data_IF_824774982147
#
_entry.id   IF_824774982147
#
_cell.length_a   1.000
_cell.length_b   1.000
_cell.length_c   1.000
_cell.angle_alpha   90.00
_cell.angle_beta   90.00
_cell.angle_gamma   90.00
#
_symmetry.space_group_name_H-M   'P 1'
#
loop_
_entity.id
_entity.type
_entity.pdbx_description
1 polymer ?
#
# COMPACT_ATOMS: atom_id res chain seq x y z
N UNK A 1 10.63 24.58 -38.60
CA UNK A 1 9.93 25.98 -37.81
C UNK A 1 8.77 25.75 -37.47
N UNK A 2 8.98 25.91 -36.04
CA UNK A 2 7.95 25.85 -35.10
C UNK A 2 6.24 26.28 -35.63
N UNK A 3 5.10 25.43 -35.22
CA UNK A 3 3.94 25.50 -34.75
C UNK A 3 2.71 24.37 -34.06
N UNK A 4 3.32 24.55 -32.59
CA UNK A 4 2.48 23.81 -31.64
C UNK A 4 1.29 24.62 -31.41
N UNK A 5 0.35 23.80 -31.33
CA UNK A 5 -0.76 23.74 -31.15
C UNK A 5 -1.08 22.53 -30.28
N UNK A 6 -1.43 22.68 -29.29
CA UNK A 6 -1.78 21.86 -28.26
C UNK A 6 -3.61 21.35 -28.68
N UNK A 7 -4.00 20.26 -29.57
CA UNK A 7 -4.79 19.79 -29.13
C UNK A 7 -4.96 18.12 -28.98
N UNK A 8 -4.92 17.70 -27.39
CA UNK A 8 -5.07 16.40 -27.27
C UNK A 8 -6.36 15.89 -26.76
N UNK A 9 -6.83 15.42 -28.17
CA UNK A 9 -7.32 14.26 -28.15
C UNK A 9 -7.55 13.23 -27.12
N UNK A 10 -7.56 13.11 -25.52
CA UNK A 10 -7.20 12.23 -25.16
C UNK A 10 -8.52 11.55 -24.83
N UNK A 11 -8.89 10.79 -25.90
CA UNK A 11 -10.24 9.97 -26.29
C UNK A 11 -11.09 10.10 -26.82
N UNK A 12 -10.34 9.58 -28.11
CA UNK A 12 -11.10 8.60 -29.33
C UNK A 12 -10.51 8.18 -30.38
N UNK A 13 -9.82 8.77 -30.74
CA UNK A 13 -9.46 8.58 -32.02
C UNK A 13 -7.71 7.95 -32.04
N UNK A 14 -7.35 7.45 -31.68
CA UNK A 14 -6.13 7.36 -31.81
C UNK A 14 -5.59 5.95 -32.71
N UNK A 15 -6.32 4.89 -32.82
CA UNK A 15 -6.35 4.29 -34.32
C UNK A 15 -7.78 4.64 -34.69
N UNK A 16 -7.83 4.43 -36.21
CA UNK A 16 -8.83 4.83 -37.26
C UNK A 16 -9.66 2.90 -37.10
N UNK A 17 -10.10 3.14 -36.12
CA UNK A 17 -10.87 1.53 -36.28
C UNK A 17 -12.30 1.73 -36.76
N UNK A 18 -12.58 0.82 -37.84
CA UNK A 18 -14.17 0.59 -38.14
C UNK A 18 -14.88 0.75 -37.31
N UNK A 19 -16.41 0.83 -37.32
CA UNK A 19 -17.12 0.72 -36.47
C UNK A 19 -17.72 -0.56 -36.07
N UNK A 20 -16.90 -1.51 -36.93
CA UNK A 20 -16.91 -2.96 -36.33
C UNK A 20 -16.20 -3.49 -35.53
N UNK A 21 -15.10 -2.76 -35.52
CA UNK A 21 -13.76 -2.91 -34.35
C UNK A 21 -14.19 -1.85 -33.10
N UNK A 22 -15.04 -0.86 -33.27
CA UNK A 22 -15.79 0.05 -31.95
C UNK A 22 -16.96 -1.12 -31.28
N UNK A 23 -17.51 -2.02 -31.87
CA UNK A 23 -18.39 -2.78 -31.55
C UNK A 23 -17.82 -4.17 -30.53
N UNK A 24 -16.54 -4.39 -31.70
CA UNK A 24 -16.16 -5.86 -31.01
C UNK A 24 -15.29 -5.54 -29.73
N UNK A 25 -14.72 -3.90 -29.54
CA UNK A 25 -13.84 -4.16 -28.51
C UNK A 25 -15.20 -3.56 -27.13
N UNK A 26 -16.63 -3.05 -27.14
CA UNK A 26 -17.55 -2.90 -26.79
C UNK A 26 -17.70 -4.14 -25.83
N UNK A 27 -17.82 -5.27 -26.91
CA UNK A 27 -18.13 -6.70 -26.32
C UNK A 27 -17.30 -7.64 -25.74
N UNK A 28 -16.09 -7.20 -26.44
CA UNK A 28 -15.06 -7.55 -25.36
C UNK A 28 -15.06 -6.71 -23.75
N UNK A 29 -15.01 -5.27 -23.49
CA UNK A 29 -15.21 -5.10 -22.28
C UNK A 29 -16.13 -5.25 -21.71
N UNK A 30 -17.65 -5.56 -22.20
CA UNK A 30 -18.79 -6.53 -21.63
C UNK A 30 -18.42 -7.80 -21.15
N UNK A 31 -17.78 -8.29 -21.80
CA UNK A 31 -17.58 -9.57 -21.29
C UNK A 31 -16.52 -9.74 -19.95
N UNK A 32 -15.38 -9.06 -19.85
CA UNK A 32 -14.42 -8.95 -18.78
C UNK A 32 -15.04 -8.01 -17.91
N UNK A 33 -16.16 -7.69 -18.20
CA UNK A 33 -17.47 -7.01 -16.94
C UNK A 33 -17.96 -8.48 -15.90
N UNK A 34 -18.42 -9.03 -17.21
CA UNK A 34 -19.49 -9.71 -16.90
C UNK A 34 -19.02 -10.98 -16.13
N UNK A 35 -17.24 -11.39 -16.61
CA UNK A 35 -16.82 -12.65 -16.16
C UNK A 35 -15.91 -12.10 -14.67
N UNK A 36 -15.80 -10.75 -14.51
CA UNK A 36 -15.73 -10.39 -13.01
C UNK A 36 -16.68 -10.55 -12.15
N UNK A 37 -18.20 -9.92 -12.24
CA UNK A 37 -19.39 -10.15 -11.41
C UNK A 37 -19.32 -11.69 -11.00
N UNK A 38 -19.17 -12.30 -12.11
CA UNK A 38 -19.43 -13.97 -12.00
C UNK A 38 -18.38 -14.16 -10.70
N UNK A 39 -17.25 -14.17 -11.30
CA UNK A 39 -15.90 -14.28 -10.48
C UNK A 39 -16.10 -13.96 -8.51
N UNK A 40 -16.55 -12.53 -8.37
CA UNK A 40 -17.09 -12.10 -7.41
C UNK A 40 -17.86 -12.97 -6.80
N UNK A 41 -18.64 -13.08 -6.77
CA UNK A 41 -20.03 -14.37 -6.15
C UNK A 41 -19.19 -15.38 -6.11
N UNK A 42 -18.10 -16.16 -6.86
CA UNK A 42 -17.26 -17.15 -6.52
C UNK A 42 -16.55 -17.32 -4.99
N UNK A 43 -15.74 -15.86 -5.30
CA UNK A 43 -14.92 -15.28 -4.00
C UNK A 43 -15.89 -15.31 -3.04
N UNK A 44 -16.93 -14.40 -2.77
CA UNK A 44 -17.70 -14.39 -1.79
C UNK A 44 -17.87 -15.53 -1.01
N UNK A 45 -18.51 -16.79 -2.08
CA UNK A 45 -18.98 -17.99 -1.83
C UNK A 45 -18.02 -18.72 -1.20
N UNK A 46 -16.96 -18.41 -1.56
CA UNK A 46 -15.71 -19.14 -1.06
C UNK A 46 -15.25 -19.05 -0.16
N UNK A 47 -15.37 -17.82 0.16
CA UNK A 47 -14.67 -16.93 1.76
C UNK A 47 -15.61 -17.34 2.65
N UNK A 48 -17.15 -17.29 2.13
CA UNK A 48 -18.38 -17.60 3.18
C UNK A 48 -17.96 -18.84 3.61
N UNK A 49 -17.90 -20.37 3.18
CA UNK A 49 -17.61 -21.38 3.06
C UNK A 49 -15.99 -21.79 3.73
N UNK A 50 -14.99 -21.02 3.94
CA UNK A 50 -13.57 -21.55 4.59
C UNK A 50 -13.60 -20.73 5.57
N UNK A 51 -15.01 -20.22 6.03
CA UNK A 51 -15.28 -20.24 7.97
C UNK A 51 -14.23 -19.09 8.40
N UNK A 52 -14.05 -18.39 9.76
CA UNK A 52 -12.57 -17.80 10.11
C UNK A 52 -12.04 -18.27 10.38
N UNK A 53 -11.92 -18.98 10.20
CA UNK A 53 -10.46 -20.28 11.09
C UNK A 53 -9.08 -19.56 10.28
N UNK A 54 -8.64 -18.69 9.64
CA UNK A 54 -7.51 -17.88 9.59
C UNK A 54 -7.03 -16.75 8.80
N UNK A 55 -7.85 -15.70 10.25
CA UNK A 55 -7.68 -14.14 10.22
C UNK A 55 -6.42 -13.54 10.53
N UNK A 56 -5.86 -13.95 9.17
CA UNK A 56 -3.93 -12.89 9.23
C UNK A 56 -4.39 -11.20 10.44
N UNK A 57 -3.39 -11.60 10.99
CA UNK A 57 -2.86 -10.54 11.87
C UNK A 57 -3.84 -9.20 11.54
N UNK A 58 -3.43 -8.89 10.34
CA UNK A 58 -4.22 -7.46 9.47
C UNK A 58 -5.49 -7.23 9.58
N UNK A 59 -6.38 -8.02 9.81
CA UNK A 59 -7.75 -8.14 10.00
C UNK A 59 -8.05 -7.34 11.46
N UNK A 60 -7.48 -7.50 12.47
CA UNK A 60 -7.43 -6.58 13.44
C UNK A 60 -7.72 -5.22 13.27
N UNK A 61 -8.78 -5.01 13.19
CA UNK A 61 -9.63 -3.56 12.45
C UNK A 61 -10.29 -2.53 13.65
N UNK A 62 -8.96 -1.69 13.85
CA UNK A 62 -9.72 -0.73 14.58
C UNK A 62 -10.90 0.23 14.31
N UNK A 63 -11.46 1.09 15.55
CA UNK A 63 -12.55 1.25 15.11
C UNK A 63 -12.84 2.70 13.76
N UNK A 64 -11.63 2.97 13.51
CA UNK A 64 -11.08 3.66 12.58
C UNK A 64 -11.51 3.44 11.02
N UNK A 65 -10.49 2.40 10.71
CA UNK A 65 -10.51 1.09 9.87
C UNK A 65 -12.13 0.26 9.52
N UNK A 66 -12.13 0.24 10.35
CA UNK A 66 -13.89 -0.66 10.56
C UNK A 66 -15.12 0.38 9.83
N UNK A 67 -15.08 1.67 10.25
CA UNK A 67 -15.73 2.66 9.62
C UNK A 67 -15.18 2.90 8.07
N UNK A 68 -14.01 3.41 7.56
CA UNK A 68 -13.65 3.08 6.52
C UNK A 68 -13.86 2.07 5.44
N UNK A 69 -13.80 0.71 6.05
CA UNK A 69 -13.86 0.10 5.09
C UNK A 69 -15.65 -0.81 5.31
N UNK A 70 -16.58 -0.12 6.11
CA UNK A 70 -17.64 0.12 6.08
C UNK A 70 -18.16 0.45 5.08
N UNK A 71 -17.73 1.91 5.20
CA UNK A 71 -17.98 3.28 3.64
C UNK A 71 -17.98 2.89 2.24
N UNK A 72 -16.77 1.99 2.24
CA UNK A 72 -15.79 1.36 0.79
C UNK A 72 -16.60 0.17 0.41
N UNK A 73 -16.88 -0.86 1.21
CA UNK A 73 -17.97 -1.73 0.95
C UNK A 73 -18.93 -1.55 0.33
N UNK A 74 -20.06 -0.36 1.35
CA UNK A 74 -20.97 -0.05 1.04
C UNK A 74 -21.41 0.46 -0.44
N UNK A 75 -20.64 1.55 -0.52
CA UNK A 75 -20.51 2.16 -1.65
C UNK A 75 -19.87 1.64 -3.29
N UNK A 76 -19.12 0.57 -3.00
CA UNK A 76 -18.50 -0.53 -3.64
C UNK A 76 -20.22 -1.50 -4.43
N UNK A 77 -20.42 -2.04 -3.46
CA UNK A 77 -21.87 -2.65 -3.25
C UNK A 77 -22.84 -1.80 -4.45
N UNK A 78 -23.09 -0.83 -4.02
CA UNK A 78 -24.05 0.13 -4.62
C UNK A 78 -23.34 0.32 -6.12
N UNK A 79 -22.45 0.85 -6.16
CA UNK A 79 -21.65 1.28 -6.98
C UNK A 79 -21.78 -0.08 -8.40
N UNK A 80 -21.78 -1.53 -8.13
CA UNK A 80 -21.45 -2.58 -8.90
C UNK A 80 -22.82 -3.10 -8.89
N UNK A 81 -23.87 -3.27 -8.09
CA UNK A 81 -25.16 -2.91 -8.29
C UNK A 81 -26.13 -2.12 -8.81
N UNK A 82 -25.69 -0.47 -9.10
CA UNK A 82 -25.88 0.40 -10.19
C UNK A 82 -25.86 0.07 -11.35
N UNK A 83 -24.34 -0.30 -11.34
CA UNK A 83 -23.72 -0.61 -12.44
C UNK A 83 -24.34 -1.59 -13.60
N UNK A 84 -24.70 -3.30 -13.10
CA UNK A 84 -25.37 -4.39 -13.51
C UNK A 84 -26.84 -3.71 -13.90
N UNK A 85 -27.54 -3.14 -13.28
CA UNK A 85 -28.68 -2.25 -13.39
C UNK A 85 -28.78 -1.60 -14.91
N UNK A 86 -27.67 -0.86 -14.84
CA UNK A 86 -27.65 -0.15 -16.01
C UNK A 86 -27.34 -0.39 -17.38
N UNK A 87 -26.23 -1.20 -17.36
CA UNK A 87 -26.28 -2.45 -18.37
C UNK A 87 -27.36 -3.43 -19.05
N UNK A 88 -28.28 -3.85 -17.74
CA UNK A 88 -29.29 -4.37 -18.22
C UNK A 88 -30.27 -3.66 -18.83
N UNK A 89 -30.42 -2.16 -18.59
CA UNK A 89 -31.29 -1.64 -19.09
C UNK A 89 -31.55 -0.64 -20.32
N UNK A 90 -29.15 -0.73 -20.68
CA UNK A 90 -29.33 0.20 -21.48
C UNK A 90 -28.97 1.77 -21.59
N UNK A 91 -29.05 2.54 -22.97
CA UNK A 91 -28.64 3.50 -22.89
C UNK A 91 -29.56 4.53 -22.54
N UNK A 92 -30.94 4.02 -22.07
CA UNK A 92 -31.67 4.95 -21.18
C UNK A 92 -31.47 5.10 -19.95
N UNK A 93 -30.52 4.44 -19.18
CA UNK A 93 -29.84 4.32 -17.61
C UNK A 93 -29.26 5.50 -17.16
N UNK A 94 -29.53 6.59 -17.79
CA UNK A 94 -28.45 7.85 -17.71
C UNK A 94 -28.41 8.45 -16.03
N UNK A 95 -29.54 8.35 -15.62
CA UNK A 95 -29.43 8.67 -14.05
C UNK A 95 -29.19 7.35 -13.31
N UNK A 96 -29.31 6.22 -13.76
CA UNK A 96 -28.64 4.83 -13.06
C UNK A 96 -27.03 5.25 -13.23
N UNK A 97 -26.28 5.05 -14.52
CA UNK A 97 -25.02 5.45 -14.67
C UNK A 97 -24.61 6.69 -13.72
N UNK A 98 -24.73 7.90 -14.11
CA UNK A 98 -24.28 9.00 -13.35
C UNK A 98 -24.34 8.47 -11.37
N UNK A 99 -25.76 7.89 -11.18
CA UNK A 99 -25.80 7.40 -9.55
C UNK A 99 -24.69 6.34 -9.16
N UNK A 100 -24.26 5.28 -10.25
CA UNK A 100 -23.44 4.69 -10.26
C UNK A 100 -21.58 5.14 -9.82
N UNK A 101 -21.42 6.33 -11.15
CA UNK A 101 -20.32 6.91 -11.12
C UNK A 101 -20.34 7.61 -9.60
N UNK A 102 -21.02 8.70 -9.19
CA UNK A 102 -21.00 9.30 -7.76
C UNK A 102 -20.51 8.27 -6.97
N UNK A 103 -20.68 6.54 -6.97
CA UNK A 103 -20.46 6.02 -5.87
C UNK A 103 -19.11 5.94 -6.00
N UNK A 104 -18.16 5.98 -7.48
CA UNK A 104 -16.67 5.58 -7.79
C UNK A 104 -15.47 6.78 -6.69
N UNK A 105 -16.81 7.75 -6.72
CA UNK A 105 -15.81 8.83 -6.09
C UNK A 105 -15.55 8.40 -4.41
N UNK A 106 -16.49 7.71 -4.15
CA UNK A 106 -16.43 7.65 -2.99
C UNK A 106 -15.63 7.04 -2.63
N UNK A 107 -16.17 5.48 -3.55
CA UNK A 107 -14.82 3.95 -3.57
C UNK A 107 -13.36 4.99 -3.81
N UNK A 108 -13.09 5.35 -4.51
CA UNK A 108 -11.58 6.26 -4.60
C UNK A 108 -10.71 6.73 -3.69
N UNK A 109 -11.61 7.41 -3.14
CA UNK A 109 -11.38 8.25 -1.52
C UNK A 109 -10.90 7.30 -1.21
N UNK A 110 -11.76 6.36 -0.56
CA UNK A 110 -11.41 5.49 0.71
C UNK A 110 -10.18 4.34 -0.05
N UNK A 111 -10.79 4.17 -0.83
CA UNK A 111 -9.45 3.28 -1.42
C UNK A 111 -8.04 3.82 -1.38
N UNK A 112 -7.72 4.75 -1.73
CA UNK A 112 -6.88 6.14 -1.58
C UNK A 112 -6.37 6.00 -0.25
N UNK A 113 -7.01 5.78 0.67
CA UNK A 113 -6.76 5.94 2.34
C UNK A 113 -6.43 4.28 2.93
N UNK A 114 -6.22 3.95 1.93
CA UNK A 114 -6.13 1.93 2.44
C UNK A 114 -4.80 1.70 1.23
N UNK A 115 -4.68 2.57 1.17
CA UNK A 115 -2.85 2.02 -0.04
C UNK A 115 -2.09 1.54 1.31
N UNK A 116 -1.78 2.29 2.07
CA UNK A 116 -0.57 1.77 2.80
C UNK A 116 -0.70 0.50 3.91
N UNK A 117 -2.37 0.19 3.69
CA UNK A 117 -2.21 -0.68 4.28
C UNK A 117 -2.63 -2.20 2.95
N UNK A 118 -2.27 -2.16 2.18
CA UNK A 118 -1.73 -2.67 1.17
C UNK A 118 -0.84 -4.21 0.87
N UNK A 119 -1.20 -5.13 0.31
CA UNK A 119 0.65 -6.36 0.35
C UNK A 119 0.95 -6.22 -0.84
N UNK A 120 2.28 -6.63 -0.03
CA UNK A 120 3.18 -7.22 -1.41
C UNK A 120 3.99 -5.30 -1.37
N UNK A 121 4.98 -5.76 -2.36
CA UNK A 121 5.96 -4.66 -2.39
C UNK A 121 5.42 -3.11 -2.64
N UNK A 122 6.01 -2.14 -1.94
CA UNK A 122 5.25 -0.99 -2.10
C UNK A 122 5.85 -0.13 -2.95
N UNK A 123 7.03 -0.34 -3.45
CA UNK A 123 7.23 0.45 -4.51
C UNK A 123 6.85 0.38 -6.04
N UNK A 124 6.06 -0.90 -5.66
CA UNK A 124 5.47 -1.44 -7.27
C UNK A 124 3.82 -1.13 -6.88
N UNK A 125 2.95 -1.62 -6.16
CA UNK A 125 2.04 -1.71 -5.55
C UNK A 125 1.21 -0.24 -5.27
N UNK A 126 1.68 0.64 -4.25
CA UNK A 126 1.40 2.14 -4.41
C UNK A 126 1.40 2.38 -5.75
N UNK A 127 1.93 2.75 -6.47
CA UNK A 127 1.91 3.64 -7.75
C UNK A 127 1.05 2.87 -8.85
N UNK A 128 0.82 1.60 -8.75
CA UNK A 128 -0.49 0.56 -9.45
C UNK A 128 -1.69 1.31 -9.06
N UNK A 129 -1.72 1.34 -7.49
CA UNK A 129 -2.99 1.05 -6.91
C UNK A 129 -3.96 2.68 -7.49
N UNK A 130 -2.46 3.60 -7.07
CA UNK A 130 -2.48 5.60 -7.25
C UNK A 130 -3.17 5.28 -8.94
N UNK A 131 -2.74 4.77 -10.18
CA UNK A 131 -2.97 4.35 -11.52
C UNK A 131 -4.46 4.25 -11.95
N UNK A 132 -4.78 2.99 -10.86
CA UNK A 132 -6.05 2.92 -11.19
C UNK A 132 -7.11 3.17 -10.49
N UNK A 133 -6.92 4.12 -9.74
CA UNK A 133 -8.09 5.04 -9.11
C UNK A 133 -8.12 6.51 -9.29
N UNK A 134 -7.29 6.67 -10.17
CA UNK A 134 -7.11 8.08 -10.50
C UNK A 134 -7.85 8.03 -12.01
N UNK A 135 -7.85 6.86 -12.80
CA UNK A 135 -8.35 6.41 -13.84
C UNK A 135 -9.61 5.95 -13.81
N UNK A 136 -10.06 5.32 -12.63
CA UNK A 136 -10.95 5.15 -11.70
C UNK A 136 -12.43 6.80 -11.42
N UNK A 137 -11.67 7.58 -11.04
CA UNK A 137 -11.91 8.67 -10.79
C UNK A 137 -12.15 9.81 -12.21
N UNK A 138 -11.25 9.69 -12.99
CA UNK A 138 -11.47 10.30 -14.35
C UNK A 138 -12.82 9.72 -15.20
N UNK A 139 -12.97 8.51 -15.49
CA UNK A 139 -13.85 7.86 -16.34
C UNK A 139 -15.32 8.20 -15.38
N UNK A 140 -15.70 8.60 -14.07
CA UNK A 140 -16.77 8.79 -13.35
C UNK A 140 -17.15 10.29 -13.51
N UNK A 141 -16.07 10.70 -13.55
CA UNK A 141 -16.12 12.15 -13.74
C UNK A 141 -16.22 13.04 -15.19
N UNK A 142 -16.09 12.01 -16.16
CA UNK A 142 -16.82 12.15 -17.63
C UNK A 142 -18.17 11.48 -17.18
N UNK A 143 -19.10 10.43 -16.90
CA UNK A 143 -19.97 9.95 -16.88
C UNK A 143 -20.74 11.35 -16.15
N UNK A 144 -20.36 11.83 -15.05
CA UNK A 144 -21.17 12.60 -13.94
C UNK A 144 -21.51 13.77 -14.83
N UNK A 145 -20.81 14.50 -15.59
CA UNK A 145 -20.78 15.67 -16.54
C UNK A 145 -21.12 15.52 -17.48
N UNK A 146 -21.50 14.58 -18.24
CA UNK A 146 -21.73 14.03 -19.50
C UNK A 146 -20.55 14.79 -20.50
N UNK A 147 -19.94 13.52 -21.43
CA UNK A 147 -18.78 13.74 -22.37
C UNK A 147 -19.41 14.79 -22.93
N UNK A 148 -19.22 16.34 -22.95
CA UNK A 148 -19.73 17.17 -24.01
C UNK A 148 -20.29 18.15 -23.56
N UNK A 149 -19.49 19.51 -22.59
CA UNK A 149 -19.42 20.69 -22.67
C UNK A 149 -19.78 21.18 -23.82
N UNK A 150 -18.79 20.41 -24.95
CA UNK A 150 -18.27 21.08 -26.62
C UNK A 150 -18.26 20.52 -27.11
N UNK A 151 -19.27 18.99 -27.70
CA UNK A 151 -19.64 17.91 -28.43
C UNK A 151 -21.10 17.69 -28.97
N UNK A 152 -21.59 17.72 -29.66
CA UNK A 152 -22.75 17.21 -30.41
C UNK A 152 -23.20 15.76 -29.80
N UNK A 153 -22.33 14.94 -29.66
CA UNK A 153 -22.65 13.70 -29.60
C UNK A 153 -22.43 12.92 -28.33
N UNK A 154 -23.42 13.39 -27.11
CA UNK A 154 -23.09 13.62 -26.21
C UNK A 154 -23.25 11.82 -25.35
N UNK A 155 -24.31 11.16 -26.30
CA UNK A 155 -25.31 10.32 -26.04
C UNK A 155 -24.09 8.78 -25.82
N UNK A 156 -23.47 8.77 -26.96
CA UNK A 156 -22.46 7.54 -27.11
C UNK A 156 -21.31 7.79 -25.26
N UNK A 157 -20.51 8.67 -25.80
CA UNK A 157 -19.69 9.13 -24.70
C UNK A 157 -20.11 8.75 -23.11
N UNK A 158 -21.18 9.18 -23.08
CA UNK A 158 -21.48 8.73 -21.87
C UNK A 158 -21.26 7.25 -21.34
N UNK A 159 -22.20 6.65 -22.32
CA UNK A 159 -22.02 5.31 -21.96
C UNK A 159 -20.51 4.34 -22.05
N UNK A 160 -19.54 4.69 -23.19
CA UNK A 160 -18.00 4.41 -23.08
C UNK A 160 -17.60 4.62 -21.75
N UNK A 161 -17.85 5.64 -21.40
CA UNK A 161 -17.21 6.40 -20.33
C UNK A 161 -17.53 5.29 -19.01
N UNK A 162 -18.82 4.81 -18.78
CA UNK A 162 -19.52 4.07 -17.85
C UNK A 162 -19.16 2.90 -18.51
N UNK A 163 -18.74 2.39 -19.20
CA UNK A 163 -18.19 1.14 -19.64
C UNK A 163 -16.94 1.07 -19.09
N UNK A 164 -16.22 2.19 -19.82
CA UNK A 164 -14.43 2.07 -19.19
C UNK A 164 -14.79 1.91 -17.62
N UNK A 165 -15.49 2.69 -16.89
CA UNK A 165 -15.78 2.74 -15.31
C UNK A 165 -15.53 1.61 -14.53
N UNK A 166 -16.61 0.99 -15.37
CA UNK A 166 -16.87 -0.31 -14.76
C UNK A 166 -15.95 -1.44 -15.10
N UNK A 167 -15.44 -1.21 -16.25
CA UNK A 167 -13.91 -2.70 -16.49
C UNK A 167 -12.58 -1.93 -15.56
N UNK A 168 -12.62 -1.01 -15.45
CA UNK A 168 -11.39 -0.42 -14.05
C UNK A 168 -11.63 -0.72 -12.33
N UNK A 169 -12.88 -1.15 -12.31
CA UNK A 169 -13.78 -1.61 -10.94
C UNK A 169 -13.36 -2.78 -11.00
N UNK A 170 -13.29 -3.90 -11.95
CA UNK A 170 -12.73 -5.24 -12.07
C UNK A 170 -11.54 -5.41 -11.69
N UNK A 171 -10.11 -4.28 -11.31
CA UNK A 171 -9.24 -4.64 -11.69
C UNK A 171 -9.10 -4.99 -9.67
N UNK A 172 -9.92 -5.09 -9.23
CA UNK A 172 -9.56 -5.47 -7.80
C UNK A 172 -10.22 -6.85 -7.78
N UNK A 173 -11.06 -7.65 -8.80
CA UNK A 173 -11.64 -8.89 -8.40
C UNK A 173 -10.55 -9.49 -9.14
N UNK A 174 -10.25 -8.91 -10.21
CA UNK A 174 -9.11 -9.18 -10.97
C UNK A 174 -7.80 -10.06 -10.29
N UNK A 175 -7.71 -8.75 -9.65
CA UNK A 175 -6.14 -8.80 -8.49
C UNK A 175 -6.57 -10.13 -7.25
N UNK A 176 -7.90 -10.47 -7.21
CA UNK A 176 -7.57 -11.31 -6.04
C UNK A 176 -8.13 -12.77 -6.63
N UNK A 177 -8.45 -12.25 -7.75
CA UNK A 177 -8.62 -13.54 -8.73
C UNK A 177 -6.96 -14.41 -9.24
N UNK A 178 -6.06 -13.50 -9.51
CA UNK A 178 -4.55 -14.06 -8.88
C UNK A 178 -4.03 -14.35 -8.10
N UNK A 179 -4.38 -13.19 -7.27
CA UNK A 179 -3.54 -14.11 -5.98
C UNK A 179 -4.33 -15.13 -5.47
N UNK A 180 -5.34 -15.95 -5.80
CA UNK A 180 -5.78 -16.85 -5.72
C UNK A 180 -5.26 -17.80 -6.15
N UNK A 181 -5.05 -17.91 -7.39
CA UNK A 181 -4.24 -18.40 -8.56
C UNK A 181 -2.74 -19.10 -8.22
N UNK A 182 -2.12 -18.14 -8.01
CA UNK A 182 -0.97 -18.14 -7.74
C UNK A 182 -0.88 -18.70 -5.68
N UNK A 183 -1.39 -18.93 -5.17
CA UNK A 183 -1.52 -19.29 -3.62
C UNK A 183 -0.98 -20.70 -3.28
N UNK A 184 -0.87 -21.54 -4.59
CA UNK A 184 0.24 -22.56 -4.52
C UNK A 184 0.76 -22.56 -5.44
N UNK A 185 1.44 -21.92 -6.54
CA UNK A 185 2.15 -21.79 -7.59
C UNK A 185 3.58 -21.75 -6.72
N UNK A 186 4.50 -22.67 -7.07
CA UNK A 186 5.49 -22.26 -6.67
C UNK A 186 6.58 -21.14 -7.39
N UNK A 187 7.33 -20.84 -6.34
CA UNK A 187 8.66 -19.58 -7.10
C UNK A 187 7.45 -18.17 -7.45
N UNK A 188 5.95 -18.21 -7.38
CA UNK A 188 5.20 -17.20 -7.40
C UNK A 188 4.56 -16.91 -6.14
N UNK A 189 4.11 -17.80 -5.72
CA UNK A 189 3.32 -18.07 -3.75
C UNK A 189 3.56 -16.81 -2.94
N UNK A 190 5.68 -15.98 -3.53
CA UNK A 190 5.75 -15.04 -2.48
C UNK A 190 5.61 -13.66 -2.86
N UNK A 191 5.94 -14.18 -4.16
CA UNK A 191 4.98 -12.11 -4.78
C UNK A 191 3.54 -12.30 -5.30
N UNK A 192 2.76 -13.03 -4.87
CA UNK A 192 1.52 -13.31 -5.25
C UNK A 192 0.85 -12.10 -5.53
N UNK A 193 0.90 -11.17 -4.11
CA UNK A 193 0.49 -10.11 -4.06
C UNK A 193 0.58 -8.36 -4.56
N UNK A 194 1.84 -8.53 -5.40
CA UNK A 194 2.50 -7.92 -6.25
C UNK A 194 2.30 -8.24 -7.20
N UNK A 195 2.70 -9.55 -7.84
CA UNK A 195 2.51 -9.90 -9.22
C UNK A 195 1.23 -9.68 -10.05
N UNK A 196 -0.21 -10.31 -8.75
CA UNK A 196 -1.27 -10.63 -8.62
C UNK A 196 -2.03 -9.03 -9.35
N UNK A 197 -1.55 -8.11 -8.42
CA UNK A 197 -2.10 -6.50 -8.45
C UNK A 197 -1.27 -5.77 -9.87
N UNK A 198 -0.11 -6.30 -10.49
CA UNK A 198 0.36 -5.44 -11.58
C UNK A 198 -0.48 -6.60 -12.37
N UNK A 199 -0.61 -7.29 -12.84
CA UNK A 199 -1.51 -8.44 -13.93
C UNK A 199 -2.79 -8.02 -13.73
N UNK A 200 -3.34 -7.65 -13.03
CA UNK A 200 -4.70 -6.95 -12.73
C UNK A 200 -4.71 -5.40 -13.90
N UNK A 201 -3.53 -4.63 -12.92
CA UNK A 201 -3.37 -3.47 -13.98
C UNK A 201 -3.36 -3.81 -14.82
N UNK A 202 -2.46 -4.16 -15.69
CA UNK A 202 -2.05 -4.66 -17.31
C UNK A 202 -3.33 -5.70 -18.01
N UNK A 203 -4.26 -5.89 -17.47
CA UNK A 203 -5.71 -6.68 -17.59
C UNK A 203 -6.77 -5.44 -18.07
N UNK A 204 -6.89 -4.39 -16.96
CA UNK A 204 -7.75 -3.24 -17.46
C UNK A 204 -7.44 -2.25 -17.89
N UNK A 205 -5.63 -1.62 -17.59
CA UNK A 205 -5.86 -0.45 -18.02
C UNK A 205 -5.63 -0.30 -19.65
N UNK A 206 -4.96 -1.60 -20.57
CA UNK A 206 -4.63 -1.36 -22.05
C UNK A 206 -6.46 -1.71 -22.48
N UNK A 207 -7.35 -2.25 -21.54
CA UNK A 207 -8.57 -2.40 -22.44
C UNK A 207 -9.41 -0.84 -22.32
N UNK A 208 -9.38 0.20 -21.47
CA UNK A 208 -9.41 1.20 -21.49
C UNK A 208 -8.90 2.55 -21.93
N UNK A 209 -7.29 2.47 -21.71
CA UNK A 209 -6.69 3.65 -22.79
C UNK A 209 -5.80 2.83 -23.75
N UNK A 210 -5.61 1.27 -24.08
CA UNK A 210 -4.57 1.34 -25.07
C UNK A 210 -3.46 0.56 -24.69
N UNK A 211 -2.63 -0.02 -26.03
CA UNK A 211 -1.12 -0.26 -25.45
C UNK A 211 -0.39 0.62 -24.92
N UNK A 212 -0.65 2.37 -25.25
CA UNK A 212 0.05 3.40 -24.75
C UNK A 212 -0.36 3.57 -23.57
N UNK A 213 -1.58 3.06 -22.96
CA UNK A 213 -1.35 3.54 -21.75
C UNK A 213 -1.72 2.35 -20.65
N UNK A 214 -0.94 1.69 -20.85
CA UNK A 214 0.12 0.16 -20.40
C UNK A 214 1.23 0.71 -20.09
N UNK A 215 1.93 1.10 -21.44
CA UNK A 215 3.70 1.64 -21.61
C UNK A 215 3.61 2.80 -20.31
N UNK A 216 2.40 3.97 -20.50
CA UNK A 216 2.86 4.94 -19.45
C UNK A 216 2.59 5.09 -17.99
N UNK A 217 1.77 3.87 -17.79
CA UNK A 217 1.83 2.88 -16.57
C UNK A 217 3.08 1.97 -16.10
N UNK A 218 3.71 1.44 -17.09
CA UNK A 218 5.17 1.04 -16.62
C UNK A 218 6.12 1.98 -16.04
N UNK A 219 6.46 3.19 -17.70
CA UNK A 219 7.00 3.96 -16.74
C UNK A 219 6.76 4.93 -15.72
N UNK A 220 5.43 5.26 -15.34
CA UNK A 220 5.14 5.35 -13.88
C UNK A 220 5.78 4.25 -12.96
N UNK A 221 5.48 3.54 -12.97
CA UNK A 221 5.53 2.33 -12.08
C UNK A 221 7.15 2.18 -11.76
N UNK A 222 8.04 2.44 -12.61
CA UNK A 222 9.85 2.05 -12.99
C UNK A 222 10.16 3.32 -12.25
N UNK A 223 9.93 4.76 -12.86
CA UNK A 223 10.22 5.98 -11.79
C UNK A 223 9.81 5.86 -10.58
N UNK A 224 8.78 5.58 -10.03
CA UNK A 224 8.37 5.72 -8.77
C UNK A 224 9.46 4.43 -8.21
N UNK A 225 9.54 3.10 -8.50
CA UNK A 225 10.41 2.28 -7.92
C UNK A 225 12.01 2.26 -7.92
N UNK A 226 12.36 3.54 -8.79
CA UNK A 226 14.02 3.69 -8.75
C UNK A 226 14.06 4.82 -7.60
N UNK A 227 12.69 5.76 -7.43
CA UNK A 227 13.05 7.08 -6.84
C UNK A 227 12.59 6.14 -5.36
N UNK A 228 12.08 5.12 -4.90
CA UNK A 228 11.95 4.43 -3.59
C UNK A 228 13.20 3.88 -3.54
N UNK A 229 13.60 2.99 -4.61
CA UNK A 229 14.92 2.45 -4.46
C UNK A 229 16.24 3.23 -4.15
N UNK A 230 16.26 4.21 -4.34
CA UNK A 230 17.24 5.51 -3.85
C UNK A 230 17.48 5.81 -2.40
N UNK A 231 15.93 5.75 -1.99
CA UNK A 231 15.98 6.25 -0.50
C UNK A 231 15.73 5.52 0.06
N UNK A 232 15.43 4.39 0.07
CA UNK A 232 15.92 3.07 1.07
C UNK A 232 17.05 2.68 0.97
N UNK A 233 17.98 2.41 -0.12
CA UNK A 233 19.56 2.38 -0.51
C UNK A 233 20.00 3.16 0.72
N UNK A 234 19.72 4.83 0.88
CA UNK A 234 20.09 5.82 1.75
C UNK A 234 20.22 5.15 3.12
N UNK A 235 18.11 4.95 3.38
CA UNK A 235 18.57 4.25 4.61
C UNK A 235 19.34 3.10 5.47
N UNK A 236 19.27 2.15 4.55
CA UNK A 236 20.22 1.29 4.93
C UNK A 236 21.63 1.64 5.24
N UNK A 237 22.07 2.12 3.91
CA UNK A 237 23.49 2.80 4.18
C UNK A 237 23.71 2.86 5.70
N UNK A 238 23.00 4.48 5.86
CA UNK A 238 22.94 5.11 7.16
C UNK A 238 22.65 3.84 8.44
N UNK A 239 22.09 3.13 8.06
CA UNK A 239 21.57 1.97 9.18
C UNK A 239 23.07 1.63 9.50
N UNK A 240 23.43 0.40 8.56
CA UNK A 240 24.71 -0.23 8.42
C UNK A 240 25.95 0.85 8.94
N UNK A 241 25.69 1.89 8.90
CA UNK A 241 26.57 2.94 9.75
C UNK A 241 26.37 2.85 10.92
N UNK A 242 25.39 2.74 11.46
CA UNK A 242 24.93 3.27 13.11
C UNK A 242 25.44 1.72 13.77
N UNK A 243 24.84 0.65 12.94
CA UNK A 243 24.90 -0.85 13.32
C UNK A 243 26.96 -1.01 13.60
N UNK A 244 27.71 -0.31 12.30
CA UNK A 244 29.36 -0.55 12.49
C UNK A 244 29.73 0.21 13.95
N UNK A 245 29.17 1.49 14.29
CA UNK A 245 29.28 2.17 15.68
C UNK A 245 29.04 1.24 16.28
N UNK A 246 27.97 0.87 16.93
CA UNK A 246 27.24 0.10 17.75
C UNK A 246 28.17 -1.25 17.90
N UNK A 247 28.01 -2.13 17.01
CA UNK A 247 29.14 -3.27 17.14
C UNK A 247 30.63 -2.70 17.66
N UNK A 248 31.17 -2.28 17.25
CA UNK A 248 32.64 -1.61 17.49
C UNK A 248 32.74 -0.81 19.03
N UNK A 249 31.51 -0.13 19.67
CA UNK A 249 31.50 0.10 21.30
C UNK A 249 31.12 -0.94 21.58
N UNK A 250 30.49 -2.19 21.41
CA UNK A 250 30.21 -3.38 22.35
C UNK A 250 31.46 -4.35 21.87
N UNK A 251 32.06 -4.74 21.04
CA UNK A 251 33.24 -5.42 20.57
C UNK A 251 34.42 -5.30 21.93
N UNK A 252 34.29 -3.82 22.59
CA UNK A 252 35.41 -3.40 23.42
C UNK A 252 35.15 -3.52 24.55
N UNK A 253 33.62 -4.26 24.95
CA UNK A 253 33.46 -4.15 26.40
C UNK A 253 32.85 -5.91 26.36
N UNK A 254 33.43 -6.70 27.32
CA UNK A 254 32.85 -7.99 27.87
C UNK A 254 32.06 -8.19 28.77
N UNK A 255 30.93 -8.59 28.75
CA UNK A 255 29.44 -8.85 29.41
C UNK A 255 28.51 -9.08 28.83
N UNK A 256 27.20 -9.47 29.24
CA UNK A 256 25.86 -9.45 28.57
C UNK A 256 24.88 -9.62 29.44
N UNK A 257 24.07 -8.81 30.63
CA UNK A 257 22.74 -9.07 30.82
C UNK A 257 21.76 -9.45 29.94
N UNK A 258 20.82 -10.49 30.02
CA UNK A 258 19.81 -10.84 29.68
C UNK A 258 19.05 -9.99 28.22
N UNK A 259 18.84 -9.58 27.25
CA UNK A 259 18.08 -9.42 26.87
C UNK A 259 16.60 -8.39 27.43
N UNK A 260 16.29 -9.65 28.42
CA UNK A 260 14.44 -9.01 28.73
C UNK A 260 15.01 -8.01 29.62
N UNK A 261 15.85 -8.17 30.29
CA UNK A 261 16.35 -7.28 31.41
C UNK A 261 16.85 -5.94 31.24
N UNK A 262 17.77 -5.76 29.25
CA UNK A 262 17.78 -4.44 28.88
C UNK A 262 16.34 -3.68 28.13
N UNK A 263 15.20 -4.44 27.93
CA UNK A 263 14.35 -3.75 27.44
C UNK A 263 13.63 -3.44 28.69
N UNK A 264 13.20 -4.32 30.04
CA UNK A 264 12.54 -4.05 31.10
C UNK A 264 13.52 -2.74 31.72
N UNK A 265 14.70 -2.28 31.55
CA UNK A 265 15.18 -0.68 31.82
C UNK A 265 14.79 0.24 31.02
N UNK A 266 14.57 -0.02 29.83
CA UNK A 266 13.82 1.27 28.81
C UNK A 266 12.40 1.55 29.03
N UNK A 267 11.74 0.33 29.09
CA UNK A 267 10.34 0.44 29.85
C UNK A 267 10.36 1.28 31.02
N UNK A 268 9.93 2.52 30.85
CA UNK A 268 10.37 3.09 32.74
C UNK A 268 8.63 3.35 33.22
N UNK A 269 7.48 2.90 32.61
CA UNK A 269 6.33 3.16 32.81
C UNK A 269 6.14 1.85 33.08
N UNK A 270 6.66 0.44 33.02
CA UNK A 270 6.52 -0.51 32.65
C UNK A 270 5.18 -1.44 32.37
N UNK A 271 4.88 -0.84 31.47
CA UNK A 271 3.58 -1.16 30.58
C UNK A 271 3.67 -2.33 29.45
N UNK A 272 4.96 -2.62 29.26
CA UNK A 272 5.10 -4.03 28.70
C UNK A 272 5.70 -3.72 27.04
N UNK A 273 5.79 -2.62 26.76
CA UNK A 273 6.30 -1.97 25.72
C UNK A 273 6.88 -0.76 25.48
N UNK A 274 7.63 -0.29 24.26
CA UNK A 274 8.44 0.82 24.15
C UNK A 274 7.89 1.94 23.32
N UNK A 275 7.57 2.88 23.94
CA UNK A 275 7.47 3.83 23.10
C UNK A 275 8.52 4.89 22.73
N UNK A 276 8.37 6.12 21.60
CA UNK A 276 9.10 6.31 20.52
C UNK A 276 9.52 7.61 22.09
N UNK A 277 9.04 7.92 23.32
CA UNK A 277 9.89 8.95 23.92
C UNK A 277 10.54 8.49 24.58
N UNK A 278 10.35 6.92 25.26
CA UNK A 278 11.32 6.11 25.62
C UNK A 278 12.69 5.69 25.30
N UNK A 279 12.06 5.63 23.96
CA UNK A 279 13.42 4.81 23.06
C UNK A 279 14.23 6.21 22.79
N UNK A 280 13.83 7.88 22.23
CA UNK A 280 14.72 8.66 21.94
C UNK A 280 15.01 9.25 23.09
N UNK A 281 14.74 9.54 24.61
CA UNK A 281 15.60 9.73 25.82
C UNK A 281 17.11 8.90 25.51
N UNK A 282 16.61 7.15 25.60
CA UNK A 282 18.04 6.98 26.01
C UNK A 282 19.19 6.53 24.59
N UNK A 283 18.29 6.90 23.50
CA UNK A 283 19.18 6.84 22.16
C UNK A 283 19.67 8.13 21.87
N UNK A 284 19.09 8.99 22.29
CA UNK A 284 19.69 10.82 21.92
C UNK A 284 20.92 10.66 23.28
N UNK A 285 20.83 10.02 24.50
CA UNK A 285 21.67 9.91 25.10
C UNK A 285 23.26 9.65 24.89
N UNK A 286 22.86 8.87 23.95
CA UNK A 286 24.33 8.02 23.24
C UNK A 286 24.61 8.56 21.84
N UNK A 287 24.20 9.70 21.35
CA UNK A 287 24.44 10.75 20.15
C UNK A 287 23.66 10.29 18.82
N UNK A 288 22.78 9.43 19.52
CA UNK A 288 21.94 9.02 17.86
C UNK A 288 20.96 9.94 17.88
N UNK A 289 20.76 10.66 16.36
CA UNK A 289 20.23 11.61 16.15
C UNK A 289 18.85 11.40 16.59
N UNK A 290 17.77 11.98 16.80
CA UNK A 290 16.50 12.03 16.81
C UNK A 290 15.50 11.35 15.35
N UNK A 291 16.37 11.72 13.84
CA UNK A 291 15.81 11.38 12.99
C UNK A 291 15.82 10.01 13.05
N UNK A 292 16.94 9.16 13.05
CA UNK A 292 17.52 7.68 13.05
C UNK A 292 16.62 6.92 14.01
N UNK A 293 16.34 7.71 15.22
CA UNK A 293 15.71 6.98 16.02
C UNK A 293 13.99 6.77 16.03
N UNK A 294 13.86 7.78 15.25
CA UNK A 294 12.49 8.04 14.47
C UNK A 294 12.46 6.30 13.01
N UNK A 295 13.61 6.85 11.97
CA UNK A 295 13.47 5.65 11.29
C UNK A 295 13.47 4.36 11.65
N UNK A 296 14.45 4.11 13.00
CA UNK A 296 14.38 2.52 13.85
C UNK A 296 13.10 2.58 14.71
N UNK A 297 12.49 3.39 15.13
CA UNK A 297 10.78 2.80 15.74
C UNK A 297 9.78 2.95 14.32
N UNK A 298 9.95 3.25 13.23
CA UNK A 298 8.88 2.89 12.53
C UNK A 298 9.32 1.77 11.62
N UNK A 299 10.64 1.22 11.46
CA UNK A 299 10.92 -0.47 10.88
C UNK A 299 10.56 -1.18 11.58
N UNK A 300 10.65 -1.41 13.13
CA UNK A 300 10.93 -2.16 14.07
C UNK A 300 8.95 -2.34 14.71
N UNK A 301 8.45 -1.11 14.43
CA UNK A 301 6.62 -0.79 14.53
C UNK A 301 5.55 -1.52 13.46
N UNK A 302 5.72 -2.72 13.10
CA UNK A 302 5.47 -3.88 11.72
C UNK A 302 3.53 -3.51 13.06
N UNK A 303 3.01 -3.50 13.84
CA UNK A 303 1.96 -3.05 14.40
C UNK A 303 1.10 -1.94 13.82
N UNK A 304 2.11 -1.00 14.23
CA UNK A 304 1.66 0.36 13.74
C UNK A 304 1.10 0.86 14.86
N UNK A 305 1.08 0.37 16.14
CA UNK A 305 0.48 0.77 17.77
C UNK A 305 0.96 2.12 17.93
N UNK A 306 2.45 2.49 17.89
CA UNK A 306 3.17 3.53 18.41
C UNK A 306 3.99 2.79 19.80
N UNK A 307 4.01 2.03 19.69
CA UNK A 307 4.76 1.29 20.78
C UNK A 307 5.28 -0.14 20.23
N UNK A 308 6.95 -0.78 20.68
CA UNK A 308 7.36 -1.44 20.11
C UNK A 308 7.18 -2.68 21.66
N UNK A 309 6.56 -4.06 21.11
CA UNK A 309 6.69 -4.79 22.15
C UNK A 309 7.90 -5.48 22.16
N UNK A 310 8.25 -6.69 22.99
CA UNK A 310 9.80 -7.10 22.98
C UNK A 310 9.95 -8.49 21.94
N UNK A 311 8.75 -8.60 21.39
CA UNK A 311 8.84 -9.63 20.06
C UNK A 311 8.58 -9.12 18.83
N UNK A 312 8.07 -7.79 18.70
CA UNK A 312 8.40 -6.74 18.01
C UNK A 312 9.93 -6.55 17.62
N UNK A 313 10.24 -6.12 18.89
CA UNK A 313 12.02 -5.96 18.93
C UNK A 313 13.30 -7.27 18.62
N UNK A 314 12.77 -8.53 19.03
CA UNK A 314 13.52 -9.45 18.62
C UNK A 314 13.20 -9.86 17.50
N UNK A 315 12.15 -9.78 16.45
CA UNK A 315 11.56 -10.36 15.63
C UNK A 315 12.65 -9.36 14.48
N UNK A 316 13.27 -8.17 14.15
CA UNK A 316 14.67 -7.18 13.92
C UNK A 316 15.29 -6.96 14.40
N UNK A 317 16.37 -7.36 13.03
CA UNK A 317 18.07 -7.42 13.91
C UNK A 317 18.76 -6.46 14.20
N UNK A 318 17.85 -5.02 14.13
CA UNK A 318 18.40 -3.95 14.33
C UNK A 318 17.46 -3.84 16.31
N UNK A 319 17.07 -4.32 16.40
CA UNK A 319 15.64 -4.15 17.60
C UNK A 319 16.44 -5.07 18.60
N UNK A 320 17.09 -6.43 18.19
CA UNK A 320 17.99 -7.22 18.87
C UNK A 320 19.42 -6.09 18.91
N UNK A 321 20.06 -5.85 18.04
CA UNK A 321 21.28 -5.32 18.07
C UNK A 321 21.45 -3.82 18.58
N UNK A 322 19.97 -3.24 19.19
CA UNK A 322 19.82 -2.34 20.40
C UNK A 322 19.94 -2.83 21.42
N UNK A 323 19.08 -4.01 22.08
CA UNK A 323 18.92 -4.55 22.96
C UNK A 323 20.44 -5.04 23.56
N UNK A 324 21.10 -5.91 22.37
CA UNK A 324 22.61 -6.08 22.97
C UNK A 324 23.06 -5.00 23.13
N UNK A 325 23.24 -3.82 23.05
CA UNK A 325 24.17 -2.79 22.60
C UNK A 325 23.82 -2.43 25.02
N UNK A 326 22.21 -2.64 25.19
CA UNK A 326 21.81 -1.74 26.45
C UNK A 326 22.41 -3.25 27.40
N UNK A 327 22.31 -4.39 27.19
CA UNK A 327 22.54 -5.23 27.71
C UNK A 327 23.91 -5.08 27.88
N UNK A 328 25.23 -4.39 27.29
CA UNK A 328 26.50 -4.45 27.76
C UNK A 328 26.89 -3.25 28.22
N UNK A 329 26.12 -2.04 28.56
CA UNK A 329 25.64 -1.00 29.18
C UNK A 329 25.22 -1.58 30.60
N UNK A 330 24.67 -1.90 30.62
CA UNK A 330 23.83 -2.54 32.19
C UNK A 330 24.89 -3.14 32.80
N UNK A 331 25.44 -4.45 32.58
CA UNK A 331 26.36 -4.94 33.16
C UNK A 331 27.32 -4.16 33.58
N UNK A 332 28.19 -3.06 33.20
CA UNK A 332 29.38 -2.01 33.58
C UNK A 332 28.58 -1.82 34.63
N UNK A 333 27.95 -1.41 34.73
CA UNK A 333 27.09 -0.02 35.89
C UNK A 333 26.95 -1.55 37.28
N UNK A 334 26.11 -2.68 37.15
CA UNK A 334 26.48 -3.54 38.26
C UNK A 334 28.05 -4.17 38.65
N UNK A 335 28.68 -4.26 37.69
CA UNK A 335 29.79 -4.20 37.98
C UNK A 335 30.82 -3.56 38.83
N UNK A 336 29.96 -1.97 38.71
CA UNK A 336 31.03 -0.86 39.67
C UNK A 336 30.04 -0.54 41.22
N UNK A 337 29.41 -1.39 41.84
CA UNK A 337 28.77 -1.42 42.94
C UNK A 337 29.43 -2.24 44.15
N UNK A 338 30.10 -2.92 43.52
CA UNK A 338 31.12 -4.14 44.26
C UNK A 338 32.62 -3.05 44.62
N UNK A 339 32.80 -2.02 44.11
CA UNK A 339 33.76 -1.12 44.78
C UNK A 339 34.04 0.48 45.70
N UNK A 340 34.52 0.11 46.62
CA UNK A 340 33.93 1.61 47.51
C UNK A 340 34.97 2.79 46.80
N UNK A 341 33.58 3.57 47.33
CA UNK A 341 33.40 4.89 46.22
C UNK A 341 35.01 5.62 47.07
N UNK A 342 35.51 6.16 45.67
CA UNK A 342 36.54 7.54 45.81
C UNK A 342 36.76 7.71 44.47
N UNK A 343 36.15 9.24 44.87
CA UNK A 343 36.06 10.37 43.73
C UNK A 343 37.40 10.31 42.75
N UNK A 344 36.86 10.20 41.73
CA UNK A 344 37.93 11.50 40.72
C UNK A 344 37.95 10.41 39.26
N UNK A 345 37.28 11.25 38.45
CA UNK A 345 37.60 11.39 36.72
C UNK A 345 37.03 12.11 36.37
N UNK A 346 36.21 13.22 36.59
CA UNK A 346 35.57 13.82 35.63
C UNK A 346 36.39 15.03 35.32
N UNK A 347 37.21 14.91 34.59
CA UNK A 347 38.33 15.92 33.52
C UNK A 347 38.50 14.86 32.65
N UNK A 348 38.70 15.20 31.05
CA UNK A 348 39.30 14.89 29.87
C UNK A 348 38.45 14.52 29.05
N UNK A 349 37.56 15.24 28.50
CA UNK A 349 37.33 15.49 26.92
C UNK A 349 36.86 17.06 27.08
N UNK A 350 37.57 17.40 26.34
CA UNK A 350 37.09 19.01 25.74
C UNK A 350 37.90 19.01 24.31
#
# INVERSE_FOLDING_TARGET
MFAWTYDLPLGAYAFGGTVREASEQRTQKIAVIVIGYVLEIFLVLGYARAGKKRMHPKFRLNRRRARRLLVHVAFGTMELTLGARALLVGGGARGTMRASAACVLVIALTAMLQIDASFGTPSIITPALHIINTAHIEKAFRVLIGAGALSSDSSGAVLENFIDQLVLAQGFVYSRMFIFAFTNVPGIKEHRYTTGATLALFLVIPAVYGPVGALIAIVIIAAYSNACGSEESGKERNFAAICGRVNSLVRLRIGKTPLRTAFDVLDKDGNGTLDGSELREQLFTWGVDARDIKELFERIDISNRGSLSFEEILNDTAGQAMLEYISVLLHDNESLDGAPHSSSRASKLA
#
